data_IF_886451399640
#
_entry.id   IF_886451399640
#
_cell.length_a   1.000
_cell.length_b   1.000
_cell.length_c   1.000
_cell.angle_alpha   90.00
_cell.angle_beta   90.00
_cell.angle_gamma   90.00
#
_symmetry.space_group_name_H-M   'P 1'
#
loop_
_entity.id
_entity.type
_entity.pdbx_description
1 polymer ?
#
# COMPACT_ATOMS: atom_id res chain seq x y z
N UNK A 1 45.87 -48.63 -44.53
CA UNK A 1 46.25 -47.06 -44.45
C UNK A 1 45.56 -46.06 -43.79
N UNK A 2 45.19 -45.83 -42.41
CA UNK A 2 44.37 -45.25 -41.72
C UNK A 2 45.04 -44.14 -41.21
N UNK A 3 44.16 -43.05 -41.40
CA UNK A 3 44.42 -41.46 -40.89
C UNK A 3 43.41 -41.18 -39.93
N UNK A 4 43.62 -41.47 -38.84
CA UNK A 4 42.76 -40.57 -38.07
C UNK A 4 43.32 -39.69 -36.99
N UNK A 5 43.17 -38.29 -37.57
CA UNK A 5 43.69 -36.85 -37.11
C UNK A 5 42.96 -36.28 -35.97
N UNK A 6 42.74 -36.67 -34.75
CA UNK A 6 41.93 -36.07 -33.66
C UNK A 6 42.38 -34.55 -33.34
N UNK A 7 41.85 -33.96 -34.09
CA UNK A 7 41.86 -32.47 -33.76
C UNK A 7 40.98 -32.42 -31.93
N UNK A 8 42.10 -31.59 -30.92
CA UNK A 8 41.40 -31.68 -29.54
C UNK A 8 41.16 -30.10 -29.91
N UNK A 9 39.65 -29.87 -29.61
CA UNK A 9 39.58 -28.12 -29.28
C UNK A 9 39.46 -27.68 -28.08
N UNK A 10 40.68 -26.85 -27.18
CA UNK A 10 39.87 -26.02 -26.40
C UNK A 10 38.84 -25.53 -25.93
N UNK A 11 38.38 -25.89 -24.68
CA UNK A 11 36.81 -25.28 -24.10
C UNK A 11 37.89 -24.00 -23.23
N UNK A 12 38.11 -22.90 -23.85
CA UNK A 12 38.57 -22.02 -22.81
C UNK A 12 37.28 -21.24 -22.20
N UNK A 13 36.84 -22.15 -20.92
CA UNK A 13 36.14 -21.53 -19.88
C UNK A 13 36.30 -20.23 -19.25
N UNK A 14 35.92 -19.18 -20.21
CA UNK A 14 35.33 -17.80 -20.14
C UNK A 14 34.75 -17.26 -18.61
N UNK A 15 35.71 -16.99 -17.40
CA UNK A 15 34.95 -16.94 -16.24
C UNK A 15 33.81 -15.41 -16.30
N UNK A 16 32.54 -15.64 -16.67
CA UNK A 16 31.92 -13.88 -16.22
C UNK A 16 32.20 -13.91 -14.84
N UNK A 17 32.96 -12.96 -14.86
CA UNK A 17 32.97 -12.08 -13.50
C UNK A 17 31.68 -11.40 -13.58
N UNK A 18 30.81 -12.05 -12.76
CA UNK A 18 29.64 -10.89 -12.47
C UNK A 18 30.32 -9.60 -11.36
N UNK A 19 29.80 -8.89 -12.39
CA UNK A 19 30.31 -7.20 -11.39
C UNK A 19 28.90 -7.48 -10.69
N UNK A 20 29.30 -6.84 -9.18
CA UNK A 20 28.26 -6.38 -8.44
C UNK A 20 27.92 -5.25 -8.90
N UNK A 21 26.22 -5.91 -9.53
CA UNK A 21 25.53 -4.48 -9.64
C UNK A 21 25.45 -3.22 -8.18
N UNK A 22 25.79 -2.35 -8.65
CA UNK A 22 25.71 -0.85 -7.46
C UNK A 22 24.26 -0.89 -7.72
N UNK A 23 24.05 -1.04 -6.01
CA UNK A 23 23.39 -1.09 -5.63
C UNK A 23 22.81 0.51 -5.73
N UNK A 24 22.20 0.80 -6.56
CA UNK A 24 21.47 2.48 -7.06
C UNK A 24 21.25 2.79 -5.90
N UNK A 25 21.23 3.99 -4.71
CA UNK A 25 20.44 4.49 -3.75
C UNK A 25 19.45 4.61 -4.21
N UNK A 26 18.07 4.17 -3.57
CA UNK A 26 16.90 4.30 -4.17
C UNK A 26 16.61 5.99 -3.90
N UNK A 27 15.94 6.11 -5.37
CA UNK A 27 15.80 7.78 -5.05
C UNK A 27 15.13 8.40 -4.08
N UNK A 28 15.30 9.58 -3.10
CA UNK A 28 14.50 9.55 -1.99
C UNK A 28 12.93 10.23 -2.44
N UNK A 29 12.09 9.21 -1.61
CA UNK A 29 10.72 9.00 -2.04
C UNK A 29 10.05 10.39 -1.88
N UNK A 30 9.20 11.24 -2.63
CA UNK A 30 8.38 12.39 -2.89
C UNK A 30 6.86 12.15 -2.38
N UNK A 31 6.15 11.21 -2.35
CA UNK A 31 4.87 11.18 -2.39
C UNK A 31 4.67 10.37 -1.47
N UNK A 32 5.65 9.13 -0.88
CA UNK A 32 5.10 8.56 0.62
C UNK A 32 5.51 9.37 1.55
N UNK A 33 6.44 10.24 1.84
CA UNK A 33 6.43 11.00 3.00
C UNK A 33 4.40 11.93 3.46
N UNK A 34 3.87 12.07 2.31
CA UNK A 34 2.15 12.64 2.38
C UNK A 34 1.15 11.51 2.54
N UNK A 35 1.98 10.04 2.50
CA UNK A 35 0.78 8.71 2.63
C UNK A 35 1.04 8.84 4.62
N UNK A 36 2.04 9.09 4.75
CA UNK A 36 2.89 9.05 5.83
C UNK A 36 2.01 9.97 7.20
N UNK A 37 1.92 11.06 6.61
CA UNK A 37 1.42 12.41 6.90
C UNK A 37 0.18 11.62 6.94
N UNK A 38 -1.06 11.50 6.03
CA UNK A 38 -2.38 10.73 6.13
C UNK A 38 -2.38 9.18 7.05
N UNK A 39 -1.83 8.45 7.11
CA UNK A 39 -1.54 7.35 8.38
C UNK A 39 -1.33 8.21 9.78
N UNK A 40 -0.52 8.80 9.67
CA UNK A 40 -0.22 9.56 10.97
C UNK A 40 -1.36 10.32 11.88
N UNK A 41 -1.84 10.62 10.79
CA UNK A 41 -3.51 11.91 11.02
C UNK A 41 -4.52 10.94 11.50
N UNK A 42 -4.88 9.97 11.01
CA UNK A 42 -5.94 8.79 10.56
C UNK A 42 -5.73 7.78 12.25
N UNK A 43 -4.20 7.84 12.35
CA UNK A 43 -4.17 7.40 13.19
C UNK A 43 -4.88 7.92 14.46
N UNK A 44 -4.40 9.12 14.76
CA UNK A 44 -5.09 9.66 16.06
C UNK A 44 -6.69 10.02 15.79
N UNK A 45 -6.93 9.70 14.41
CA UNK A 45 -8.73 9.99 14.79
C UNK A 45 -8.48 11.74 14.47
N UNK A 46 -7.62 12.71 13.73
CA UNK A 46 -7.32 13.30 13.11
C UNK A 46 -8.22 14.00 11.95
N UNK A 47 -9.07 13.83 12.05
CA UNK A 47 -9.55 14.31 10.26
C UNK A 47 -9.33 15.17 9.89
N UNK A 48 -9.14 16.66 10.25
CA UNK A 48 -8.39 17.94 9.56
C UNK A 48 -7.10 17.81 9.15
N UNK A 49 -6.25 16.90 9.73
CA UNK A 49 -4.89 16.69 9.50
C UNK A 49 -4.85 15.58 8.16
N UNK A 50 -5.95 14.62 8.50
CA UNK A 50 -6.13 13.82 7.22
C UNK A 50 -6.68 14.91 5.69
N UNK A 51 -7.27 15.52 5.54
CA UNK A 51 -8.15 16.43 4.64
C UNK A 51 -6.89 17.48 4.10
N UNK A 52 -5.74 18.17 5.03
CA UNK A 52 -4.72 18.85 4.53
C UNK A 52 -4.00 18.57 4.01
N UNK A 53 -3.80 17.45 3.22
CA UNK A 53 -2.90 16.45 2.53
C UNK A 53 -3.67 15.88 1.02
N UNK A 54 -4.88 16.55 0.95
CA UNK A 54 -5.78 15.93 -0.32
C UNK A 54 -6.26 16.85 -0.53
N UNK A 55 -6.27 17.17 -2.28
CA UNK A 55 -7.47 18.55 -3.05
C UNK A 55 -8.59 18.72 -2.79
N UNK A 56 -9.02 19.93 -2.89
CA UNK A 56 -10.65 20.15 -2.76
C UNK A 56 -11.11 19.49 -3.46
N UNK A 57 -11.17 18.86 -4.91
CA UNK A 57 -11.83 18.45 -5.09
C UNK A 57 -11.39 16.88 -5.48
N UNK A 58 -11.00 16.44 -4.46
CA UNK A 58 -10.39 14.57 -4.08
C UNK A 58 -11.40 13.92 -4.53
N UNK A 59 -11.25 12.76 -5.15
CA UNK A 59 -11.81 11.83 -5.73
C UNK A 59 -11.22 10.59 -5.24
N UNK A 60 -11.94 10.18 -4.20
CA UNK A 60 -11.68 9.16 -3.40
C UNK A 60 -12.89 7.73 -3.42
N UNK A 61 -12.23 6.80 -3.89
CA UNK A 61 -12.74 4.79 -4.33
C UNK A 61 -12.52 4.05 -3.01
N UNK A 62 -13.01 4.35 -2.11
CA UNK A 62 -12.41 3.35 -0.94
C UNK A 62 -13.46 1.80 -0.96
N UNK A 63 -14.19 1.37 -1.73
CA UNK A 63 -15.20 0.41 -1.74
C UNK A 63 -14.47 -0.59 -2.91
N UNK A 64 -13.27 -0.51 -3.28
CA UNK A 64 -12.91 -0.82 -4.65
C UNK A 64 -14.06 -1.19 -5.64
N UNK A 65 -14.53 0.12 -6.11
CA UNK A 65 -15.51 0.17 -7.09
C UNK A 65 -17.36 -0.76 -6.56
N UNK A 66 -17.11 -0.68 -5.65
CA UNK A 66 -18.74 -1.24 -4.68
C UNK A 66 -19.31 -0.15 -4.73
N UNK A 67 -19.27 0.79 -4.52
CA UNK A 67 -20.21 2.19 -4.15
C UNK A 67 -19.28 2.89 -4.82
N UNK A 68 -20.32 4.35 -5.07
CA UNK A 68 -19.94 5.41 -6.22
C UNK A 68 -18.96 6.21 -5.45
N UNK A 69 -17.88 6.68 -6.15
CA UNK A 69 -16.58 7.72 -5.30
C UNK A 69 -17.17 8.74 -4.57
N UNK A 70 -16.82 8.76 -4.05
CA UNK A 70 -16.75 10.25 -2.84
C UNK A 70 -15.88 11.36 -3.36
N UNK A 71 -16.84 12.48 -3.28
CA UNK A 71 -16.10 13.37 -4.01
C UNK A 71 -16.31 14.75 -3.51
N UNK A 72 -14.81 15.42 -3.45
CA UNK A 72 -14.28 16.64 -2.76
C UNK A 72 -14.30 16.22 -1.55
N UNK A 73 -13.57 17.28 -0.99
CA UNK A 73 -13.06 17.12 1.00
C UNK A 73 -13.95 17.46 1.72
N UNK A 74 -15.12 17.95 1.16
CA UNK A 74 -16.24 18.03 2.35
C UNK A 74 -17.00 16.60 2.56
N UNK A 75 -17.21 15.72 1.47
CA UNK A 75 -17.97 14.64 1.12
C UNK A 75 -16.84 13.33 2.05
N UNK A 76 -15.70 13.67 1.64
CA UNK A 76 -14.59 12.95 2.55
C UNK A 76 -14.59 13.50 3.58
N UNK A 77 -14.49 14.14 4.03
CA UNK A 77 -14.72 15.00 6.39
C UNK A 77 -16.15 13.94 6.20
N UNK A 78 -17.08 14.13 5.67
CA UNK A 78 -18.90 13.22 5.83
C UNK A 78 -18.18 11.79 6.47
N UNK A 79 -17.85 11.43 5.13
CA UNK A 79 -17.06 10.16 5.73
C UNK A 79 -16.56 9.74 6.50
N UNK A 80 -15.53 10.07 6.74
CA UNK A 80 -14.14 10.09 8.02
C UNK A 80 -15.44 10.19 9.41
N UNK A 81 -15.74 11.60 9.20
CA UNK A 81 -16.44 11.39 10.36
C UNK A 81 -17.27 10.80 10.90
N UNK A 82 -17.97 9.63 9.49
CA UNK A 82 -19.13 8.63 10.03
C UNK A 82 -18.07 7.25 10.61
N UNK A 83 -17.06 7.54 10.35
CA UNK A 83 -15.97 6.15 10.24
C UNK A 83 -15.61 6.20 11.72
N UNK A 84 -14.62 7.28 11.81
CA UNK A 84 -13.48 7.46 13.42
C UNK A 84 -14.38 6.73 14.51
N UNK A 85 -15.85 7.06 14.99
CA UNK A 85 -16.60 6.79 16.10
C UNK A 85 -16.73 5.28 16.08
N UNK A 86 -16.54 4.33 15.04
CA UNK A 86 -16.21 2.93 14.97
C UNK A 86 -15.38 2.60 15.32
N UNK A 87 -14.25 2.83 15.27
CA UNK A 87 -12.82 2.46 15.37
C UNK A 87 -12.41 3.22 16.80
N UNK A 88 -11.86 2.00 17.81
CA UNK A 88 -11.18 2.31 19.01
C UNK A 88 -9.87 2.90 18.93
N UNK A 89 -9.55 1.98 17.54
CA UNK A 89 -7.35 2.21 17.42
C UNK A 89 -7.18 1.83 16.16
N UNK A 90 -6.51 2.37 15.50
CA UNK A 90 -5.86 1.28 14.64
C UNK A 90 -4.57 1.39 14.06
N UNK A 91 -3.81 0.37 13.12
CA UNK A 91 -2.81 0.11 12.32
C UNK A 91 -2.45 -0.04 11.12
N UNK A 92 -2.79 1.30 10.45
CA UNK A 92 -2.74 1.07 8.90
C UNK A 92 -1.65 0.92 8.83
N UNK A 93 -0.67 -0.34 7.71
CA UNK A 93 0.19 -0.62 7.58
C UNK A 93 0.70 -0.50 5.69
N UNK A 94 1.98 -0.24 5.73
CA UNK A 94 2.28 -0.25 4.45
C UNK A 94 3.43 -0.94 4.61
N UNK A 95 3.34 -2.05 3.63
CA UNK A 95 4.71 -3.34 2.98
C UNK A 95 5.69 -2.94 2.06
N UNK A 96 5.17 -2.29 0.83
CA UNK A 96 5.88 -1.81 -0.16
C UNK A 96 5.07 -0.98 -1.14
N UNK A 97 5.87 -0.24 -1.61
CA UNK A 97 5.40 1.06 -2.69
C UNK A 97 6.18 1.55 -3.96
N UNK A 98 6.03 1.62 -4.83
CA UNK A 98 6.37 2.22 -5.79
C UNK A 98 5.92 3.51 -6.28
N UNK A 99 6.86 4.49 -6.52
CA UNK A 99 6.55 5.98 -7.30
C UNK A 99 6.50 6.18 -8.71
N UNK A 100 5.58 6.95 -9.66
CA UNK A 100 6.25 7.38 -10.67
C UNK A 100 6.04 8.77 -10.58
N UNK A 101 5.50 9.46 -11.69
CA UNK A 101 6.11 11.19 -11.62
C UNK A 101 5.08 12.01 -10.57
N UNK A 102 3.89 11.40 -10.46
CA UNK A 102 2.29 12.16 -10.14
C UNK A 102 1.63 10.65 -9.39
N UNK A 103 2.50 9.69 -9.45
CA UNK A 103 1.62 8.53 -8.44
C UNK A 103 2.14 7.70 -7.55
N UNK A 104 1.81 7.28 -6.85
CA UNK A 104 2.10 6.65 -6.02
C UNK A 104 1.29 4.89 -5.83
N UNK A 105 2.10 3.71 -6.22
CA UNK A 105 0.97 2.49 -6.07
C UNK A 105 1.74 1.74 -4.63
N UNK A 106 0.74 0.97 -3.56
CA UNK A 106 1.11 0.52 -2.17
C UNK A 106 0.61 -0.44 -2.15
N UNK A 107 1.38 -1.62 -1.77
CA UNK A 107 0.56 -3.02 -0.27
C UNK A 107 0.48 -2.79 0.79
N UNK A 108 -0.55 -3.23 1.58
CA UNK A 108 -0.30 -3.20 2.59
C UNK A 108 -2.04 -3.86 2.80
N UNK A 109 -2.23 -3.42 4.66
CA UNK A 109 -3.21 -3.91 5.30
C UNK A 109 -3.47 -2.56 6.12
N UNK A 110 -4.48 -2.80 6.34
CA UNK A 110 -5.80 -1.85 6.96
C UNK A 110 -6.53 -2.27 8.10
N UNK A 111 -5.58 -2.60 9.04
CA UNK A 111 -5.39 -2.85 10.49
C UNK A 111 -6.55 -2.21 11.84
N UNK A 112 -7.08 -2.27 12.06
CA UNK A 112 -7.96 -1.52 13.44
C UNK A 112 -8.99 -2.74 14.09
N UNK A 113 -9.28 -1.98 15.17
CA UNK A 113 -10.10 -2.74 16.15
C UNK A 113 -11.31 -1.79 16.77
N UNK A 114 -12.26 -2.34 16.06
CA UNK A 114 -13.97 -1.70 16.36
C UNK A 114 -13.97 -1.69 17.71
N UNK A 115 -15.18 -0.69 18.55
CA UNK A 115 -15.17 -0.08 19.15
C UNK A 115 -16.24 -1.86 20.28
N UNK A 116 -16.41 -2.04 19.40
CA UNK A 116 -17.39 -3.44 19.69
C UNK A 116 -16.13 -4.46 20.68
N UNK A 117 -14.62 -4.33 20.30
CA UNK A 117 -13.46 -5.60 20.06
C UNK A 117 -13.37 -6.21 19.16
N UNK A 118 -14.16 -5.78 18.16
CA UNK A 118 -13.71 -6.88 17.20
C UNK A 118 -12.08 -6.18 16.32
N UNK A 119 -11.27 -7.59 16.52
CA UNK A 119 -9.59 -6.97 15.43
C UNK A 119 -10.49 -7.48 14.06
N UNK A 120 -10.10 -6.37 13.20
CA UNK A 120 -10.06 -6.02 11.60
C UNK A 120 -8.89 -5.47 11.00
N UNK A 121 -8.33 -6.70 10.01
CA UNK A 121 -7.25 -6.14 8.91
C UNK A 121 -7.49 -7.05 7.53
N UNK A 122 -7.65 -5.96 6.92
CA UNK A 122 -8.00 -6.21 5.15
C UNK A 122 -6.83 -5.80 4.84
N UNK A 123 -6.20 -6.67 4.29
CA UNK A 123 -5.40 -6.47 2.71
C UNK A 123 -6.14 -5.71 2.01
N UNK A 124 -4.90 -4.69 1.22
CA UNK A 124 -5.63 -4.03 0.16
C UNK A 124 -4.23 -3.90 -0.69
N UNK A 125 -4.57 -3.67 -2.33
CA UNK A 125 -3.45 -2.56 -2.15
C UNK A 125 -4.42 -1.30 -3.12
N UNK A 126 -3.36 -0.01 -3.54
CA UNK A 126 -4.47 1.11 -3.55
C UNK A 126 -3.18 2.21 -4.79
N UNK A 127 -3.98 3.14 -4.93
CA UNK A 127 -3.18 3.78 -5.70
C UNK A 127 -3.63 5.35 -5.46
N UNK A 128 -2.65 6.18 -5.44
CA UNK A 128 -2.64 7.69 -5.37
C UNK A 128 -2.19 8.53 -6.00
N UNK A 129 -3.26 9.21 -6.87
CA UNK A 129 -2.34 10.44 -7.92
C UNK A 129 -2.10 11.74 -6.86
N UNK A 130 -1.02 12.16 -7.27
CA UNK A 130 -0.84 13.69 -6.75
C UNK A 130 -0.66 15.04 -7.75
N UNK A 131 -1.16 15.86 -6.88
CA UNK A 131 -1.15 17.11 -8.09
C UNK A 131 -0.73 18.57 -6.84
N UNK A 132 0.25 18.99 -7.40
CA UNK A 132 0.58 19.91 -6.36
C UNK A 132 1.28 19.78 -5.02
N UNK A 133 1.76 18.23 -5.05
CA UNK A 133 2.01 17.73 -3.87
C UNK A 133 0.65 16.95 -3.06
N UNK A 134 -0.58 17.35 -2.80
CA UNK A 134 -1.85 16.97 -2.54
C UNK A 134 -2.60 15.91 -3.59
N UNK A 135 -2.95 14.69 -2.69
CA UNK A 135 -3.59 13.51 -3.34
C UNK A 135 -4.70 14.02 -4.12
N UNK A 136 -5.19 14.20 -5.07
CA UNK A 136 -6.38 14.16 -5.75
C UNK A 136 -7.24 13.31 -6.48
N UNK A 137 -6.88 11.98 -6.13
CA UNK A 137 -7.25 10.65 -6.35
C UNK A 137 -6.50 9.66 -5.68
N UNK A 138 -7.79 8.75 -5.52
CA UNK A 138 -6.97 7.85 -3.97
C UNK A 138 -8.10 6.70 -4.67
N UNK A 139 -7.35 5.47 -4.99
CA UNK A 139 -8.09 4.27 -5.09
C UNK A 139 -8.17 3.61 -4.34
N UNK A 140 -8.72 2.36 -3.66
CA UNK A 140 -8.00 1.22 -2.87
C UNK A 140 -9.07 -0.26 -3.40
N UNK A 141 -8.46 -1.41 -3.30
CA UNK A 141 -8.99 -2.60 -4.00
C UNK A 141 -8.53 -3.39 -3.11
N UNK A 142 -9.23 -3.96 -2.34
CA UNK A 142 -9.95 -5.01 -1.50
C UNK A 142 -11.15 -6.08 -1.25
N UNK A 143 -10.90 -7.09 -0.36
CA UNK A 143 -12.41 -7.84 -0.52
C UNK A 143 -12.99 -7.57 0.68
N UNK A 144 -14.38 -6.65 -0.23
CA UNK A 144 -15.26 -6.14 1.34
C UNK A 144 -15.87 -7.17 2.11
N UNK A 145 -15.72 -8.20 1.79
CA UNK A 145 -16.20 -9.89 2.36
C UNK A 145 -15.27 -9.94 3.73
N UNK A 146 -14.14 -9.65 3.63
CA UNK A 146 -13.13 -10.13 4.36
C UNK A 146 -13.49 -8.74 5.42
N UNK A 147 -13.44 -7.52 5.10
CA UNK A 147 -14.09 -6.40 6.05
C UNK A 147 -15.29 -6.84 6.75
N UNK A 148 -16.34 -7.26 6.22
CA UNK A 148 -17.69 -7.51 6.56
C UNK A 148 -17.60 -8.85 7.27
N UNK A 149 -16.85 -9.99 7.29
CA UNK A 149 -17.28 -11.13 8.54
C UNK A 149 -15.91 -10.70 9.56
N UNK A 150 -14.88 -10.12 9.70
CA UNK A 150 -13.93 -9.64 10.85
C UNK A 150 -14.96 -8.32 11.68
N UNK A 151 -15.63 -7.54 10.91
CA UNK A 151 -16.50 -6.82 11.75
C UNK A 151 -17.93 -7.42 12.64
N UNK A 152 -18.29 -8.41 12.14
CA UNK A 152 -18.96 -9.58 12.13
C UNK A 152 -18.11 -11.09 13.61
N UNK A 153 -17.22 -10.24 13.52
CA UNK A 153 -16.58 -11.06 14.53
C UNK A 153 -15.86 -12.49 13.94
N UNK A 154 -15.59 -12.52 12.85
CA UNK A 154 -15.15 -13.93 12.15
C UNK A 154 -13.47 -13.46 12.86
N UNK A 155 -13.11 -14.73 13.37
CA UNK A 155 -11.57 -15.20 13.32
C UNK A 155 -10.92 -14.27 12.16
N UNK A 156 -9.48 -13.95 12.00
CA UNK A 156 -8.55 -13.43 11.28
C UNK A 156 -7.64 -14.46 10.77
N UNK A 157 -7.97 -14.98 9.51
CA UNK A 157 -7.22 -16.07 8.77
C UNK A 157 -6.01 -15.70 8.85
N UNK A 158 -4.93 -16.60 9.02
CA UNK A 158 -3.16 -17.43 8.87
C UNK A 158 -2.60 -16.20 8.10
N UNK A 159 -2.87 -16.17 7.08
CA UNK A 159 -2.42 -15.62 5.64
C UNK A 159 -2.96 -14.22 6.28
N UNK A 160 -3.85 -13.71 6.76
CA UNK A 160 -3.69 -12.31 7.27
C UNK A 160 -3.10 -12.04 8.62
N UNK A 161 -2.77 -12.82 9.62
CA UNK A 161 -1.61 -12.85 10.55
C UNK A 161 -0.47 -12.94 9.91
N UNK A 162 -0.25 -13.71 9.05
CA UNK A 162 1.48 -13.19 8.40
C UNK A 162 1.50 -12.19 7.84
N UNK A 163 0.33 -11.65 7.14
CA UNK A 163 0.80 -10.46 6.91
C UNK A 163 1.14 -9.12 7.71
N UNK A 164 0.04 -9.41 8.57
CA UNK A 164 0.50 -7.91 9.65
C UNK A 164 1.65 -8.40 10.50
N UNK A 165 2.31 -9.14 10.02
CA UNK A 165 3.94 -9.27 11.01
C UNK A 165 4.81 -9.08 10.23
N UNK A 166 4.62 -8.58 8.81
CA UNK A 166 5.66 -7.69 7.99
C UNK A 166 6.06 -6.79 8.08
N UNK A 167 7.30 -6.43 7.81
CA UNK A 167 8.25 -5.09 8.55
C UNK A 167 7.08 -3.97 7.48
N UNK A 168 7.39 -2.78 7.72
CA UNK A 168 6.46 -1.35 7.49
C UNK A 168 7.46 -1.32 6.53
N UNK A 169 7.60 -0.68 5.19
CA UNK A 169 7.90 -0.03 4.29
C UNK A 169 8.23 1.62 5.22
N UNK A 170 9.62 1.90 5.12
CA UNK A 170 10.28 3.02 5.61
C UNK A 170 10.70 4.41 4.42
#
# INVERSE_FOLDING_TARGET
>A
MDRRTLLAAGLAAGSLAASPALAKDKPMSRLYPVLQAIISAWHRQDIEAVLVNVTDDIIWRNTGGFAPAIRGKDEMRKALTVMAPRIKTNSWRIFDYAESADRLFMEGVDEFWTVDGNHVAIPYAGSLVFRGGLVCEWREYFDGRISSSMKDGAPMSDEVKEMISRPVAK
#
